data_IF_885316596487
#
_entry.id   IF_885316596487
#
_cell.length_a   1.000
_cell.length_b   1.000
_cell.length_c   1.000
_cell.angle_alpha   90.00
_cell.angle_beta   90.00
_cell.angle_gamma   90.00
#
_symmetry.space_group_name_H-M   'P 1'
#
loop_
_entity.id
_entity.type
_entity.pdbx_description
1 polymer ?
#
# COMPACT_ATOMS: atom_id res chain seq x y z
N UNK A 1 10.88 -4.24 -11.18
CA UNK A 1 8.60 -4.31 -10.96
C UNK A 1 9.05 -4.63 -9.95
N UNK A 2 8.65 -3.89 -8.53
CA UNK A 2 8.64 -4.14 -7.19
C UNK A 2 7.25 -5.32 -7.35
N UNK A 3 7.85 -6.60 -6.22
CA UNK A 3 6.66 -7.21 -5.56
C UNK A 3 5.95 -6.94 -4.68
N UNK A 4 4.59 -6.75 -4.62
CA UNK A 4 4.24 -6.52 -3.47
C UNK A 4 3.98 -7.76 -2.90
N UNK A 5 3.85 -8.10 -1.39
CA UNK A 5 4.34 -8.58 -0.35
C UNK A 5 3.36 -8.48 0.60
N UNK A 6 3.72 -9.59 1.61
CA UNK A 6 2.62 -8.94 3.35
C UNK A 6 4.12 -8.26 3.56
N UNK A 7 3.48 -6.77 4.14
CA UNK A 7 3.78 -6.02 5.07
C UNK A 7 4.12 -4.85 4.03
N UNK A 8 4.18 -4.88 2.50
CA UNK A 8 3.96 -3.97 1.71
C UNK A 8 2.86 -2.80 2.27
N UNK A 9 3.74 -1.53 2.30
CA UNK A 9 3.33 -0.45 1.88
C UNK A 9 2.29 -0.25 0.56
N UNK A 10 0.93 0.26 0.26
CA UNK A 10 0.09 0.24 -1.39
C UNK A 10 -0.36 1.20 -0.78
N UNK A 11 -0.78 1.92 -2.08
CA UNK A 11 -1.54 3.05 -2.39
C UNK A 11 -2.78 2.06 -2.89
N UNK A 12 -3.97 2.73 -3.39
CA UNK A 12 -5.31 2.42 -3.68
C UNK A 12 -6.28 3.12 -3.93
N UNK A 13 -6.85 3.41 -4.92
CA UNK A 13 -8.10 4.71 -4.88
C UNK A 13 -9.45 4.55 -4.21
N UNK A 14 -9.81 3.28 -3.28
CA UNK A 14 -10.38 3.34 -2.68
C UNK A 14 -10.12 3.92 -1.04
N UNK A 15 -8.66 3.60 -0.83
CA UNK A 15 -8.39 4.33 0.54
C UNK A 15 -8.92 5.56 0.56
N UNK A 16 -9.05 6.37 -0.56
CA UNK A 16 -8.77 7.53 -0.77
C UNK A 16 -8.15 8.85 -0.34
N UNK A 17 -8.47 10.08 -0.62
CA UNK A 17 -7.23 11.00 -0.34
C UNK A 17 -7.81 11.94 0.92
N UNK A 18 -6.85 12.18 1.83
CA UNK A 18 -6.83 13.10 2.88
C UNK A 18 -6.57 14.00 2.59
N UNK A 19 -6.83 15.38 2.76
CA UNK A 19 -6.23 16.69 2.73
C UNK A 19 -5.38 16.53 1.23
N UNK A 20 -4.10 16.31 1.18
CA UNK A 20 -3.31 16.36 0.53
C UNK A 20 -2.29 14.86 0.21
N UNK A 21 -2.67 14.49 1.50
CA UNK A 21 -2.36 12.65 1.56
C UNK A 21 -2.86 11.67 0.55
N UNK A 22 -2.44 10.99 -0.22
CA UNK A 22 -2.98 9.64 -0.34
C UNK A 22 -2.91 8.64 0.42
N UNK A 23 -3.67 8.00 1.07
CA UNK A 23 -3.68 7.41 1.75
C UNK A 23 -3.16 5.76 1.55
N UNK A 24 -2.80 4.91 2.49
CA UNK A 24 -1.81 3.92 2.27
C UNK A 24 -2.02 2.96 3.09
N UNK A 25 -2.64 1.24 2.27
CA UNK A 25 -3.07 0.36 3.32
C UNK A 25 -1.43 -0.30 3.44
N UNK A 26 -1.79 -1.35 4.18
CA UNK A 26 -1.01 -1.95 4.48
C UNK A 26 -1.31 -3.73 4.02
N UNK A 27 -0.65 -4.41 3.13
CA UNK A 27 -0.57 -5.76 3.00
C UNK A 27 -0.25 -6.80 4.06
N UNK A 28 -1.43 -7.62 4.68
CA UNK A 28 -1.35 -8.37 5.45
C UNK A 28 -1.83 -9.67 5.52
N UNK A 29 -1.84 -9.80 4.33
CA UNK A 29 -2.19 -11.74 3.62
C UNK A 29 -1.94 -11.38 2.11
N UNK A 30 -1.94 -12.30 1.25
CA UNK A 30 -2.24 -12.00 -0.09
C UNK A 30 -2.98 -13.61 -0.40
N UNK A 31 -3.69 -13.69 -1.42
CA UNK A 31 -4.07 -14.89 -2.05
C UNK A 31 -3.55 -15.95 -2.45
N UNK A 32 -4.02 -17.15 -2.37
CA UNK A 32 -3.00 -18.11 -2.89
C UNK A 32 -2.50 -18.04 -4.43
N UNK A 33 -3.52 -17.51 -5.38
CA UNK A 33 -2.93 -17.24 -6.54
C UNK A 33 -2.26 -16.23 -6.86
N UNK A 34 -1.81 -15.54 -5.74
CA UNK A 34 -0.76 -14.14 -5.78
C UNK A 34 -2.01 -13.01 -6.67
N UNK A 35 -2.90 -12.85 -7.27
CA UNK A 35 -3.69 -11.92 -7.87
C UNK A 35 -4.49 -10.72 -7.05
N UNK A 36 -4.74 -11.37 -5.92
CA UNK A 36 -5.48 -10.24 -4.57
C UNK A 36 -4.57 -10.44 -3.14
N UNK A 37 -4.23 -9.13 -2.70
CA UNK A 37 -3.96 -8.80 -1.56
C UNK A 37 -5.01 -8.15 -0.39
N UNK A 38 -5.19 -9.14 0.64
CA UNK A 38 -5.90 -8.16 1.93
C UNK A 38 -4.74 -7.12 2.68
N UNK A 39 -5.66 -6.07 2.24
CA UNK A 39 -5.20 -4.53 2.95
C UNK A 39 -5.33 -4.16 3.40
N UNK A 40 -4.95 -4.21 4.80
CA UNK A 40 -5.34 -3.11 5.93
C UNK A 40 -5.34 -1.91 5.60
N UNK A 41 -6.22 -1.40 6.13
CA UNK A 41 -6.23 0.76 5.51
C UNK A 41 -6.14 0.85 7.33
N UNK A 42 -5.54 2.01 7.62
CA UNK A 42 -5.52 2.65 9.13
C UNK A 42 -6.69 3.48 9.12
N UNK A 43 -7.92 3.56 8.20
CA UNK A 43 -9.38 4.48 8.65
C UNK A 43 -10.23 3.34 8.39
N UNK A 44 -10.28 1.84 8.06
CA UNK A 44 -10.95 0.89 7.89
C UNK A 44 -10.59 0.12 9.22
N UNK A 45 -11.88 -0.60 10.21
CA UNK A 45 -11.81 -1.22 11.07
C UNK A 45 -11.32 -2.56 10.66
N UNK A 46 -11.35 -3.34 9.53
CA UNK A 46 -11.65 -4.39 8.65
C UNK A 46 -10.66 -4.34 7.32
N UNK A 47 -9.94 -5.44 7.17
CA UNK A 47 -9.02 -5.99 6.28
C UNK A 47 -9.75 -5.59 4.80
N UNK A 48 -9.47 -5.06 3.47
CA UNK A 48 -9.68 -5.22 2.27
C UNK A 48 -9.47 -6.34 1.43
N UNK A 49 -10.04 -7.10 0.80
CA UNK A 49 -9.12 -8.18 -0.47
C UNK A 49 -9.38 -7.32 -1.62
N UNK A 50 -8.06 -6.61 -2.17
CA UNK A 50 -8.08 -5.66 -3.06
C UNK A 50 -7.15 -6.47 -4.52
N UNK A 51 -7.41 -6.06 -5.49
CA UNK A 51 -6.61 -6.37 -6.64
C UNK A 51 -4.83 -6.22 -6.63
N UNK A 52 -4.29 -7.04 -6.88
CA UNK A 52 -3.11 -6.87 -6.80
C UNK A 52 -2.36 -5.63 -7.76
N UNK A 53 -3.13 -6.10 -9.34
CA UNK A 53 -2.56 -5.27 -10.31
C UNK A 53 -3.52 -3.65 -10.24
N UNK A 54 -4.45 -3.31 -9.16
CA UNK A 54 -4.51 -2.22 -8.64
C UNK A 54 -4.43 -1.55 -7.38
N UNK A 55 -3.41 -2.61 -7.29
CA UNK A 55 -2.29 -1.74 -5.87
C UNK A 55 -1.02 -1.35 -6.78
N UNK A 56 -0.94 -0.13 -5.95
CA UNK A 56 0.36 0.58 -6.83
C UNK A 56 1.11 0.51 -5.14
N UNK A 57 2.36 -0.47 -5.51
CA UNK A 57 3.36 -0.03 -4.04
C UNK A 57 3.83 1.39 -3.91
N UNK A 58 3.41 1.85 -2.51
CA UNK A 58 3.91 2.86 -1.57
C UNK A 58 4.97 2.96 -1.82
N UNK A 59 5.87 3.74 -2.87
CA UNK A 59 7.35 4.08 -2.75
C UNK A 59 7.15 4.93 -1.85
N UNK A 60 8.05 4.64 -0.72
CA UNK A 60 8.80 4.98 0.71
C UNK A 60 9.35 6.79 -0.59
N UNK A 61 8.84 7.75 -0.04
CA UNK A 61 9.21 9.14 -0.56
C UNK A 61 10.99 8.65 -0.36
N UNK A 62 12.50 8.73 -0.89
CA UNK A 62 13.19 8.45 -1.06
C UNK A 62 13.79 9.09 0.39
N UNK A 63 14.44 8.27 0.94
CA UNK A 63 14.73 9.10 2.26
C UNK A 63 15.43 10.40 2.00
N UNK A 64 15.14 11.53 1.92
CA UNK A 64 15.67 12.95 1.83
C UNK A 64 17.21 13.01 1.99
N UNK A 65 17.78 12.89 1.05
CA UNK A 65 19.54 12.77 1.42
C UNK A 65 19.77 14.01 1.63
N UNK A 66 19.20 14.43 2.91
CA UNK A 66 20.21 15.73 3.71
C UNK A 66 21.96 15.31 4.01
N UNK A 67 22.45 14.78 2.60
CA UNK A 67 23.81 14.89 3.28
C UNK A 67 24.18 16.34 3.68
N UNK A 68 24.36 16.59 4.87
CA UNK A 68 25.24 17.88 4.73
C UNK A 68 26.64 17.12 4.98
N UNK A 69 27.03 17.75 3.86
CA UNK A 69 28.56 18.02 3.68
C UNK A 69 29.09 19.38 4.88
#
# INVERSE_FOLDING_TARGET
MGLITEGAKVKHPTFGVRGSVQLQGEVVNMSDDGKMAQVSNPFEAEPAWLPVDELELAKEAPNSPFTLE
#
